data_IF_517527777018
#
_entry.id   IF_517527777018
#
_cell.length_a   1.000
_cell.length_b   1.000
_cell.length_c   1.000
_cell.angle_alpha   90.00
_cell.angle_beta   90.00
_cell.angle_gamma   90.00
#
_symmetry.space_group_name_H-M   'P 1'
#
loop_
_entity.id
_entity.type
_entity.pdbx_description
1 polymer ?
#
# COMPACT_ATOMS: atom_id res chain seq x y z
N UNK A 1 17.79 -11.74 1.02
CA UNK A 1 16.73 -10.70 0.81
C UNK A 1 16.96 -9.41 1.05
N UNK A 2 16.15 -8.08 0.41
CA UNK A 2 16.60 -6.89 0.17
C UNK A 2 16.36 -6.52 1.45
N UNK A 3 17.02 -5.36 1.55
CA UNK A 3 16.54 -4.58 2.44
C UNK A 3 16.57 -3.23 2.15
N UNK A 4 15.33 -2.06 2.92
CA UNK A 4 15.29 -0.73 3.09
C UNK A 4 15.34 0.08 4.43
N UNK A 5 16.41 0.93 4.30
CA UNK A 5 16.62 1.88 5.10
C UNK A 5 15.71 2.88 5.53
N UNK A 6 15.10 2.97 6.90
CA UNK A 6 13.90 3.95 7.54
C UNK A 6 14.39 4.92 8.43
N UNK A 7 14.09 6.29 8.20
CA UNK A 7 14.48 6.62 9.58
C UNK A 7 13.06 7.00 9.75
N UNK A 8 12.29 7.06 11.36
CA UNK A 8 11.48 7.79 12.13
C UNK A 8 11.38 8.44 12.84
N UNK A 9 10.87 9.65 12.84
CA UNK A 9 11.13 11.39 13.46
C UNK A 9 9.90 11.64 13.82
N UNK A 10 9.75 12.01 15.36
CA UNK A 10 8.80 12.42 16.56
C UNK A 10 7.57 11.70 16.76
N UNK A 11 8.45 10.66 16.88
CA UNK A 11 7.43 8.95 17.49
C UNK A 11 7.39 9.25 18.94
N UNK A 12 6.68 9.25 19.59
CA UNK A 12 6.53 9.08 21.30
C UNK A 12 7.24 7.82 21.71
N UNK A 13 7.97 7.46 22.59
CA UNK A 13 8.05 6.17 23.20
C UNK A 13 6.87 5.33 22.72
N UNK A 14 5.68 5.70 23.13
CA UNK A 14 4.85 4.07 23.12
C UNK A 14 4.21 3.64 22.22
N UNK A 15 5.21 4.72 20.77
CA UNK A 15 5.02 3.69 19.51
C UNK A 15 5.65 2.45 19.24
N UNK A 16 6.27 2.33 20.76
CA UNK A 16 7.82 1.08 20.40
C UNK A 16 8.98 1.34 19.70
N UNK A 17 9.91 0.38 19.77
CA UNK A 17 11.13 0.64 19.27
C UNK A 17 11.72 0.61 18.00
N UNK A 18 10.38 0.03 17.03
CA UNK A 18 10.86 0.30 15.47
C UNK A 18 10.49 1.78 15.00
N UNK A 19 9.68 2.86 15.82
CA UNK A 19 9.91 4.05 15.55
C UNK A 19 10.79 5.26 16.23
N UNK A 20 12.05 4.62 17.14
CA UNK A 20 12.42 4.89 17.66
C UNK A 20 13.98 5.29 17.21
N UNK A 21 13.63 5.82 15.97
CA UNK A 21 14.80 6.45 15.20
C UNK A 21 14.99 5.60 13.75
N UNK A 22 16.15 5.27 13.62
CA UNK A 22 16.41 5.06 12.48
C UNK A 22 16.68 3.62 12.19
N UNK A 23 15.77 2.57 11.40
CA UNK A 23 16.25 0.82 11.18
C UNK A 23 16.00 0.59 9.96
N UNK A 24 16.07 -0.86 9.79
CA UNK A 24 16.38 -1.93 8.82
C UNK A 24 15.10 -2.55 8.44
N UNK A 25 14.07 -2.48 7.22
CA UNK A 25 12.87 -3.17 6.78
C UNK A 25 13.45 -4.42 5.85
N UNK A 26 13.61 -5.77 6.18
CA UNK A 26 13.83 -6.76 4.61
C UNK A 26 12.15 -6.85 4.33
N UNK A 27 12.53 -6.35 3.38
CA UNK A 27 10.96 -5.88 2.20
C UNK A 27 11.68 -7.06 1.10
N UNK A 28 10.52 -8.09 0.61
CA UNK A 28 10.87 -8.94 -0.39
C UNK A 28 10.07 -8.10 -1.81
N UNK A 29 10.24 -8.68 -3.15
CA UNK A 29 9.29 -8.15 -3.92
C UNK A 29 7.72 -8.46 -4.22
N UNK A 30 7.53 -9.81 -3.53
CA UNK A 30 6.22 -10.12 -2.93
C UNK A 30 5.82 -8.64 -2.25
N UNK A 31 6.11 -8.00 -1.28
CA UNK A 31 5.66 -7.25 -0.20
C UNK A 31 5.85 -6.07 -1.28
N UNK A 32 6.63 -4.96 -2.06
CA UNK A 32 6.37 -4.53 -2.71
C UNK A 32 5.56 -4.37 -3.67
N UNK A 33 5.16 -5.49 -4.51
CA UNK A 33 3.93 -5.69 -5.21
C UNK A 33 2.71 -5.67 -4.65
N UNK A 34 2.45 -6.35 -3.62
CA UNK A 34 1.40 -5.87 -2.66
C UNK A 34 1.48 -4.60 -2.44
N UNK A 35 1.75 -4.07 -1.69
CA UNK A 35 1.63 -2.64 -1.46
C UNK A 35 1.68 -1.71 -2.33
N UNK A 36 2.08 -2.29 -3.73
CA UNK A 36 1.87 -1.28 -5.07
C UNK A 36 -0.01 -2.19 -5.46
N UNK A 37 -0.23 -3.26 -5.99
CA UNK A 37 -1.61 -3.09 -6.06
C UNK A 37 -2.46 -3.27 -4.70
N UNK A 38 -2.46 -3.00 -3.61
CA UNK A 38 -3.40 -3.07 -3.01
C UNK A 38 -3.57 -1.71 -1.87
N UNK A 39 -2.55 -0.32 -1.98
CA UNK A 39 -2.41 0.93 -1.77
C UNK A 39 -3.67 1.61 -2.19
N UNK A 40 -4.57 1.83 -1.89
CA UNK A 40 -5.57 2.49 -1.96
C UNK A 40 -5.67 3.81 -2.84
N UNK A 41 -6.49 3.88 -3.89
CA UNK A 41 -6.13 4.43 -5.43
C UNK A 41 -7.19 5.79 -5.18
N UNK A 42 -6.83 6.73 -5.66
CA UNK A 42 -7.49 8.18 -6.27
C UNK A 42 -8.52 7.71 -8.05
N UNK A 43 -9.69 8.11 -7.74
CA UNK A 43 -10.55 8.05 -8.78
C UNK A 43 -11.09 6.87 -9.04
N UNK A 44 -10.86 6.24 -7.85
CA UNK A 44 -11.81 4.37 -7.89
C UNK A 44 -13.14 4.34 -8.78
N UNK A 45 -13.91 5.35 -8.29
CA UNK A 45 -15.31 6.11 -8.81
C UNK A 45 -15.53 5.07 -10.32
N UNK A 46 -14.92 5.75 -11.10
CA UNK A 46 -14.97 5.46 -12.29
C UNK A 46 -14.65 4.13 -12.93
N UNK A 47 -13.26 3.23 -12.50
CA UNK A 47 -12.89 2.36 -12.93
C UNK A 47 -13.22 0.72 -12.33
N UNK A 48 -13.90 1.25 -10.80
CA UNK A 48 -14.76 -0.34 -10.99
C UNK A 48 -15.67 -0.02 -11.36
N UNK A 49 -16.50 0.52 -11.68
CA UNK A 49 -17.86 0.06 -12.77
C UNK A 49 -17.48 -0.54 -13.68
N UNK A 50 -16.22 -0.82 -14.19
CA UNK A 50 -15.63 -1.86 -15.22
C UNK A 50 -14.78 -2.75 -14.57
N UNK A 51 -15.13 -4.29 -14.39
CA UNK A 51 -14.38 -5.29 -14.15
C UNK A 51 -13.11 -5.86 -14.45
N UNK A 52 -13.15 -4.64 -15.88
CA UNK A 52 -11.61 -4.90 -16.68
C UNK A 52 -10.44 -4.10 -15.99
N UNK A 53 -11.07 -2.88 -15.65
CA UNK A 53 -10.22 -1.87 -15.70
C UNK A 53 -9.11 -2.43 -14.41
N UNK A 54 -10.02 -3.53 -13.50
CA UNK A 54 -8.92 -3.64 -12.03
C UNK A 54 -7.97 -4.24 -12.26
N UNK A 55 -8.03 -5.13 -13.28
CA UNK A 55 -7.04 -6.32 -13.57
C UNK A 55 -5.91 -5.44 -14.33
N UNK A 56 -6.12 -4.59 -15.30
CA UNK A 56 -5.37 -3.74 -16.17
C UNK A 56 -4.74 -2.83 -14.56
N UNK A 57 -5.51 -2.36 -13.66
CA UNK A 57 -4.86 -1.73 -12.66
C UNK A 57 -3.53 -2.37 -12.12
N UNK A 58 -3.59 -3.75 -11.51
CA UNK A 58 -2.79 -4.47 -11.09
C UNK A 58 -1.78 -4.95 -11.80
N UNK A 59 -1.72 -4.71 -13.11
CA UNK A 59 -0.90 -5.47 -14.67
C UNK A 59 -0.05 -4.08 -14.38
N UNK A 60 -0.69 -2.70 -14.10
CA UNK A 60 0.11 -1.41 -14.31
C UNK A 60 1.10 -1.39 -13.37
N UNK A 61 0.74 -1.32 -11.91
CA UNK A 61 1.13 -1.04 -10.67
C UNK A 61 2.20 -2.33 -10.49
N UNK A 62 1.75 -3.81 -10.64
CA UNK A 62 3.19 -4.56 -10.82
C UNK A 62 4.04 -4.05 -11.45
N UNK A 63 3.64 -3.40 -12.84
CA UNK A 63 5.22 -3.55 -13.81
C UNK A 63 5.28 -2.03 -13.39
N UNK A 64 4.91 -1.29 -12.73
CA UNK A 64 5.72 0.08 -12.07
C UNK A 64 6.57 -0.39 -11.67
N UNK A 65 6.46 -1.42 -10.72
CA UNK A 65 7.58 -1.87 -9.58
C UNK A 65 8.49 -2.98 -10.36
N UNK A 66 8.35 -3.06 -11.31
CA UNK A 66 9.42 -4.06 -12.18
C UNK A 66 10.00 -2.48 -12.64
N UNK A 67 9.75 -2.52 -13.73
CA UNK A 67 10.84 -1.47 -14.53
C UNK A 67 11.08 -0.44 -13.67
N UNK A 68 10.79 0.07 -12.13
CA UNK A 68 11.11 1.22 -11.86
C UNK A 68 12.34 0.85 -11.16
N UNK A 69 12.16 -0.57 -10.65
CA UNK A 69 13.52 -0.78 -9.74
C UNK A 69 13.97 -2.28 -10.06
N UNK A 70 15.37 -1.92 -9.62
CA UNK A 70 16.40 -3.32 -9.60
C UNK A 70 16.74 -3.37 -8.11
N UNK A 71 17.50 -4.69 -8.20
CA UNK A 71 17.69 -5.27 -6.64
C UNK A 71 19.70 -5.26 -7.13
N UNK A 72 20.46 -4.11 -6.22
CA UNK A 72 21.58 -3.90 -6.12
C UNK A 72 22.39 -4.03 -5.00
N UNK A 73 23.65 -5.08 -4.43
CA UNK A 73 24.17 -5.27 -3.39
C UNK A 73 23.21 -5.96 -2.19
N UNK A 74 22.27 -6.30 -2.06
CA UNK A 74 20.68 -6.71 -1.21
C UNK A 74 19.93 -5.35 -1.35
N UNK A 75 19.74 -4.08 -1.64
CA UNK A 75 18.89 -3.34 -1.69
C UNK A 75 18.17 -2.71 -2.95
N UNK A 76 17.62 -2.01 -3.09
CA UNK A 76 16.47 -1.81 -4.04
C UNK A 76 16.96 -0.30 -4.89
N UNK A 77 17.52 -0.42 -5.91
CA UNK A 77 17.70 0.93 -6.74
C UNK A 77 16.79 1.08 -8.12
N UNK A 78 16.90 2.09 -8.64
CA UNK A 78 16.56 2.63 -9.92
C UNK A 78 17.15 1.88 -10.56
N UNK A 79 15.70 1.69 -11.68
CA UNK A 79 16.48 0.69 -12.87
C UNK A 79 16.69 2.11 -14.01
N UNK A 80 17.56 1.82 -14.73
CA UNK A 80 17.85 2.66 -15.99
C UNK A 80 16.65 3.18 -16.53
N UNK A 81 15.56 2.18 -16.75
CA UNK A 81 14.31 2.86 -17.22
C UNK A 81 13.62 4.04 -16.23
N UNK A 82 13.59 3.53 -15.27
CA UNK A 82 13.48 5.02 -14.36
C UNK A 82 14.32 6.23 -14.74
N UNK A 83 15.64 6.20 -14.48
CA UNK A 83 16.27 6.95 -14.86
C UNK A 83 16.55 7.76 -16.25
N UNK A 84 15.44 7.47 -17.30
CA UNK A 84 15.47 7.72 -18.59
C UNK A 84 14.18 8.45 -18.73
N UNK A 85 13.27 7.87 -17.84
CA UNK A 85 11.97 8.83 -18.19
C UNK A 85 11.85 10.49 -17.67
N UNK A 86 10.80 11.29 -18.62
CA UNK A 86 11.19 12.69 -18.45
C UNK A 86 10.88 13.00 -17.14
N UNK A 87 10.91 14.34 -16.83
CA UNK A 87 10.28 14.72 -15.17
C UNK A 87 8.97 14.56 -14.79
N UNK A 88 8.01 14.90 -15.78
CA UNK A 88 6.58 14.29 -15.80
C UNK A 88 6.00 12.89 -15.36
N UNK A 89 6.81 12.13 -16.15
CA UNK A 89 6.54 10.02 -16.01
C UNK A 89 7.78 10.26 -14.74
N UNK A 90 8.70 10.75 -14.24
CA UNK A 90 9.66 10.58 -13.18
C UNK A 90 8.54 11.47 -11.90
N UNK A 91 7.77 12.33 -12.00
CA UNK A 91 6.71 12.79 -10.79
C UNK A 91 5.66 11.81 -10.59
N UNK A 92 5.18 11.13 -11.53
CA UNK A 92 3.85 9.99 -11.12
C UNK A 92 4.52 8.87 -10.76
N UNK A 93 5.46 8.54 -11.33
CA UNK A 93 6.48 7.43 -10.94
C UNK A 93 7.27 7.50 -9.54
N UNK A 94 7.43 8.72 -9.16
CA UNK A 94 8.02 9.25 -7.52
C UNK A 94 6.97 8.84 -6.82
N UNK A 95 5.37 9.32 -6.90
CA UNK A 95 4.69 9.86 -6.56
C UNK A 95 3.81 8.35 -6.36
N UNK A 96 4.16 7.58 -6.85
CA UNK A 96 3.41 5.68 -6.69
C UNK A 96 4.39 5.38 -5.72
N UNK A 97 5.94 5.37 -6.01
CA UNK A 97 6.56 5.04 -5.09
C UNK A 97 6.64 5.59 -3.27
N UNK A 98 6.22 6.81 -3.32
CA UNK A 98 5.39 7.31 -2.03
C UNK A 98 4.31 6.48 -1.66
N UNK A 99 3.22 6.58 -2.35
CA UNK A 99 1.94 5.82 -2.07
C UNK A 99 2.40 4.14 -1.53
N UNK A 100 3.63 3.41 -2.24
CA UNK A 100 4.14 1.93 -1.53
C UNK A 100 4.76 2.05 -0.65
N UNK A 101 6.17 2.78 -0.40
CA UNK A 101 6.26 3.16 1.24
C UNK A 101 5.45 3.46 1.90
N UNK A 102 4.42 4.16 2.24
CA UNK A 102 3.45 4.42 3.23
C UNK A 102 2.71 3.04 3.27
N UNK A 103 2.00 2.39 2.19
CA UNK A 103 1.77 0.87 2.76
C UNK A 103 2.46 0.00 3.57
N UNK A 104 4.04 0.11 2.75
CA UNK A 104 5.04 -0.72 4.23
C UNK A 104 4.72 -0.38 5.15
N UNK A 105 5.30 0.67 5.08
CA UNK A 105 5.44 0.97 6.15
C UNK A 105 3.91 1.16 7.41
N UNK A 106 3.08 1.29 7.11
CA UNK A 106 1.29 1.53 7.87
C UNK A 106 1.47 -0.34 8.47
N UNK A 107 1.69 -1.31 7.30
CA UNK A 107 1.74 -2.80 7.28
C UNK A 107 2.85 -2.88 8.85
N UNK A 108 3.70 -2.28 8.30
CA UNK A 108 4.88 -2.95 9.08
C UNK A 108 5.07 -2.57 10.28
N UNK A 109 4.68 -1.20 10.75
CA UNK A 109 5.23 -0.18 11.70
C UNK A 109 3.98 0.28 12.17
N UNK A 110 2.83 0.32 12.19
CA UNK A 110 1.67 1.14 12.96
C UNK A 110 0.42 -0.13 12.51
N UNK A 111 1.01 -1.26 12.15
CA UNK A 111 -0.10 -2.60 12.16
C UNK A 111 -1.48 -2.12 11.55
N UNK A 112 -1.40 -1.59 10.54
CA UNK A 112 -2.24 -0.73 9.43
C UNK A 112 -2.43 -1.42 8.04
N UNK A 113 -2.37 -2.91 7.98
CA UNK A 113 -2.67 -3.50 6.72
C UNK A 113 -3.66 -2.58 5.76
N UNK A 114 -4.74 -2.42 6.28
CA UNK A 114 -5.76 -1.50 5.08
C UNK A 114 -5.03 -0.27 4.88
N UNK A 115 -4.78 0.62 3.48
CA UNK A 115 -4.79 1.78 3.51
C UNK A 115 -5.62 1.93 2.04
N UNK A 116 -6.56 2.84 2.65
CA UNK A 116 -7.47 3.58 1.71
C UNK A 116 -7.04 5.07 1.26
N UNK A 117 -7.04 5.09 -0.02
CA UNK A 117 -7.04 6.75 -0.48
C UNK A 117 -8.36 7.52 -0.55
N UNK A 118 -8.13 8.91 0.04
CA UNK A 118 -9.46 9.36 0.56
C UNK A 118 -10.70 9.70 -0.87
N UNK A 119 -9.80 10.03 -2.05
CA UNK A 119 -11.01 9.96 -3.16
C UNK A 119 -11.62 8.22 -3.02
N UNK A 120 -11.35 7.29 -2.65
CA UNK A 120 -12.46 6.12 -2.44
C UNK A 120 -13.80 6.71 -1.99
N UNK A 121 -13.46 7.39 -0.89
CA UNK A 121 -14.43 7.42 -0.32
C UNK A 121 -15.64 8.68 -0.87
N UNK A 122 -15.09 9.52 -1.43
CA UNK A 122 -15.95 11.13 -2.32
C UNK A 122 -16.99 9.91 -3.47
N UNK A 123 -16.00 8.84 -3.87
CA UNK A 123 -16.59 8.02 -4.83
C UNK A 123 -18.03 7.29 -4.22
N UNK A 124 -18.12 7.21 -2.70
CA UNK A 124 -18.87 6.42 -2.23
C UNK A 124 -20.36 6.82 -1.86
N UNK A 125 -20.19 7.97 -2.10
CA UNK A 125 -21.34 9.02 -1.51
C UNK A 125 -20.76 9.82 0.15
N UNK A 126 -20.14 9.62 0.19
CA UNK A 126 -18.84 9.98 1.66
C UNK A 126 -19.02 11.60 1.51
N UNK A 127 -19.67 11.81 2.32
CA UNK A 127 -19.96 13.53 2.71
C UNK A 127 -18.21 13.63 3.56
N UNK A 128 -17.93 14.14 2.29
CA UNK A 128 -16.74 15.22 2.22
C UNK A 128 -16.26 16.88 1.91
N UNK A 129 -17.40 17.52 2.59
CA UNK A 129 -16.74 18.88 2.00
C UNK A 129 -15.56 19.38 2.64
N UNK A 130 -14.79 19.39 1.72
CA UNK A 130 -13.55 20.13 2.00
C UNK A 130 -13.43 21.77 1.64
N UNK A 131 -12.91 22.54 2.57
CA UNK A 131 -12.94 23.91 2.10
C UNK A 131 -11.63 24.35 1.50
N UNK A 132 -10.66 23.36 1.26
CA UNK A 132 -9.46 23.32 0.92
C UNK A 132 -8.90 22.33 0.11
N UNK A 133 -7.97 23.03 -1.01
CA UNK A 133 -7.43 21.77 -2.12
C UNK A 133 -6.13 20.87 -1.16
N UNK A 134 -6.22 20.82 -0.10
CA UNK A 134 -4.61 20.32 0.35
C UNK A 134 -5.41 18.94 1.64
N UNK A 135 -5.24 17.80 1.09
CA UNK A 135 -6.14 16.67 1.55
C UNK A 135 -5.28 15.83 2.18
N UNK A 136 -5.35 14.74 3.09
CA UNK A 136 -3.88 13.26 3.38
C UNK A 136 -4.84 12.59 1.91
N UNK A 137 -3.54 11.85 1.62
CA UNK A 137 -3.70 11.18 0.61
C UNK A 137 -4.22 9.69 1.08
N UNK A 138 -4.14 9.30 2.16
CA UNK A 138 -4.19 7.95 2.69
C UNK A 138 -5.08 7.85 4.15
N UNK A 139 -6.02 7.20 4.34
CA UNK A 139 -6.31 6.81 5.44
C UNK A 139 -6.28 5.13 5.60
N UNK A 140 -5.92 4.71 7.06
CA UNK A 140 -5.92 3.39 6.94
C UNK A 140 -6.71 3.21 9.01
N UNK A 141 -6.97 1.65 8.40
CA UNK A 141 -7.53 1.40 10.52
C UNK A 141 -6.64 0.26 11.13
N UNK A 142 -5.88 0.53 12.17
CA UNK A 142 -5.25 -0.39 12.70
C UNK A 142 -5.89 -1.74 13.64
N UNK A 143 -4.78 -2.58 13.90
CA UNK A 143 -6.01 -3.76 14.33
C UNK A 143 -6.93 -3.62 15.74
N UNK A 144 -5.90 -2.31 16.67
CA UNK A 144 -6.94 -2.22 17.81
C UNK A 144 -8.40 -1.37 17.59
N UNK A 145 -8.47 -1.13 16.18
CA UNK A 145 -9.72 -0.16 15.71
C UNK A 145 -9.22 1.18 15.48
N UNK A 146 -8.41 1.94 16.12
CA UNK A 146 -8.26 3.53 16.29
C UNK A 146 -7.39 4.01 14.54
N UNK A 147 -7.83 4.88 14.42
CA UNK A 147 -7.65 5.52 12.50
C UNK A 147 -6.37 6.20 12.51
N UNK A 148 -5.50 5.74 11.56
CA UNK A 148 -4.39 6.63 10.93
C UNK A 148 -4.73 7.24 9.62
N UNK A 149 -4.02 8.30 10.12
CA UNK A 149 -4.01 9.46 8.63
C UNK A 149 -2.60 9.44 8.16
N UNK A 150 -2.24 8.96 7.08
CA UNK A 150 -1.45 9.29 6.04
C UNK A 150 -1.02 10.20 4.96
N UNK A 151 0.24 10.85 4.38
CA UNK A 151 0.35 11.50 3.99
C UNK A 151 1.55 11.20 3.04
N UNK A 152 1.82 10.64 1.55
CA UNK A 152 2.80 10.05 0.75
C UNK A 152 3.51 10.62 -0.18
N UNK A 153 4.94 10.92 0.03
CA UNK A 153 5.70 11.73 -1.25
C UNK A 153 6.83 10.92 -1.70
N UNK A 154 6.75 10.85 -2.75
CA UNK A 154 7.92 10.45 -3.39
C UNK A 154 8.90 11.44 -3.99
N UNK A 155 10.41 11.05 -3.96
CA UNK A 155 11.36 11.87 -4.21
C UNK A 155 12.30 11.09 -5.70
N UNK A 156 12.43 11.70 -6.74
CA UNK A 156 13.98 10.41 -7.03
C UNK A 156 15.16 10.82 -6.85
N UNK A 157 15.18 11.66 -6.01
CA UNK A 157 17.00 11.68 -5.64
C UNK A 157 16.66 11.97 -3.77
N UNK A 158 17.55 12.67 -2.99
CA UNK A 158 17.68 12.44 -1.50
C UNK A 158 16.50 12.79 -0.77
N UNK A 159 16.46 12.78 0.54
CA UNK A 159 15.40 12.96 1.44
C UNK A 159 14.85 14.84 1.04
N UNK A 160 13.81 14.89 1.36
CA UNK A 160 13.52 16.71 1.06
C UNK A 160 12.90 16.77 2.46
N UNK A 161 12.81 17.51 3.17
CA UNK A 161 12.51 18.06 4.57
C UNK A 161 11.06 19.18 4.25
N UNK A 162 11.73 19.89 2.74
CA UNK A 162 10.27 20.87 2.55
C UNK A 162 8.92 19.73 2.17
N UNK A 163 9.54 18.70 1.65
CA UNK A 163 8.29 17.84 0.88
C UNK A 163 7.53 17.28 2.42
N UNK A 164 8.74 16.91 2.64
CA UNK A 164 8.12 15.89 4.43
C UNK A 164 7.08 17.20 5.37
N UNK A 165 7.80 18.38 5.50
CA UNK A 165 6.89 19.31 6.23
C UNK A 165 5.81 20.14 5.19
N UNK A 166 5.40 19.95 4.20
CA UNK A 166 4.00 19.93 3.78
C UNK A 166 3.23 18.84 3.52
N UNK A 167 3.77 17.48 3.43
CA UNK A 167 3.26 16.93 4.28
C UNK A 167 2.78 16.25 5.79
N UNK A 168 3.58 16.92 6.08
CA UNK A 168 2.76 17.00 7.54
C UNK A 168 1.49 18.15 7.77
N UNK A 169 1.44 19.41 6.99
CA UNK A 169 0.52 19.83 6.75
C UNK A 169 -0.71 19.57 6.07
N UNK A 170 -0.09 18.91 5.33
CA UNK A 170 -1.91 17.92 4.71
C UNK A 170 -2.42 17.03 5.47
N UNK A 171 -1.75 16.22 6.31
CA UNK A 171 -2.35 15.41 7.71
C UNK A 171 -3.52 16.00 8.41
N UNK A 172 -2.60 17.43 8.72
CA UNK A 172 -3.79 18.16 9.76
C UNK A 172 -5.00 18.46 9.08
N UNK A 173 -5.58 18.43 7.93
CA UNK A 173 -6.49 18.91 7.22
C UNK A 173 -7.70 17.98 7.47
N UNK A 174 -7.68 16.83 7.96
CA UNK A 174 -8.46 15.80 8.58
C UNK A 174 -8.36 15.94 10.32
N UNK A 175 -9.86 16.04 10.53
CA UNK A 175 -9.73 16.29 11.82
C UNK A 175 -10.39 14.86 12.79
N UNK A 176 -11.52 14.59 12.05
CA UNK A 176 -12.06 13.00 12.92
C UNK A 176 -12.21 12.02 11.80
N UNK A 177 -12.13 10.58 11.73
CA UNK A 177 -12.93 9.74 10.79
C UNK A 177 -14.17 9.08 11.38
N UNK A 178 -15.28 8.99 10.96
CA UNK A 178 -16.36 8.24 11.64
C UNK A 178 -16.81 8.84 12.95
N UNK A 179 -16.60 10.04 13.02
CA UNK A 179 -16.95 10.10 14.78
C UNK A 179 -15.33 10.23 15.54
N UNK A 180 -14.09 9.25 15.25
CA UNK A 180 -13.09 8.93 16.33
C UNK A 180 -12.48 9.84 15.54
N UNK A 181 -11.24 10.55 16.63
CA UNK A 181 -9.70 11.33 16.06
C UNK A 181 -8.58 9.95 15.93
N UNK A 182 -8.03 10.41 14.74
CA UNK A 182 -7.14 9.16 14.31
C UNK A 182 -6.10 9.14 15.68
N UNK A 183 -5.25 8.65 16.00
CA UNK A 183 -4.41 7.74 16.98
C UNK A 183 -3.06 8.21 16.31
N UNK A 184 -2.88 8.39 15.38
CA UNK A 184 -1.50 9.02 14.54
C UNK A 184 -2.00 9.68 13.01
N UNK A 185 -0.96 10.54 12.83
CA UNK A 185 -1.15 11.31 11.54
C UNK A 185 0.50 11.08 10.81
N UNK A 186 0.74 10.51 9.70
CA UNK A 186 1.86 10.40 9.44
C UNK A 186 2.22 10.82 8.02
N UNK A 187 3.28 12.05 7.98
CA UNK A 187 4.02 12.04 6.60
C UNK A 187 5.21 10.77 6.27
N UNK A 188 4.91 10.47 5.30
CA UNK A 188 5.82 9.40 4.48
C UNK A 188 6.71 9.87 3.18
N UNK A 189 7.82 9.40 3.10
CA UNK A 189 8.61 9.24 2.11
C UNK A 189 9.34 8.60 1.47
N UNK A 190 9.53 8.34 0.56
CA UNK A 190 10.03 7.73 -0.51
C UNK A 190 11.18 8.34 -1.13
N UNK A 191 12.42 7.99 -1.11
CA UNK A 191 13.12 8.52 -1.74
C UNK A 191 14.76 7.73 -1.73
N UNK A 192 15.59 8.09 -3.12
CA UNK A 192 16.68 7.39 -3.27
C UNK A 192 18.22 8.17 -2.60
N UNK A 193 19.14 7.46 -2.35
CA UNK A 193 20.53 7.54 -2.21
C UNK A 193 21.40 6.67 -1.95
N UNK A 194 22.11 6.27 -2.86
CA UNK A 194 21.71 5.93 -4.23
C UNK A 194 20.64 4.65 -3.98
N UNK A 195 20.45 4.33 -3.33
CA UNK A 195 19.41 2.95 -2.77
C UNK A 195 17.50 3.71 -2.36
N UNK A 196 16.76 3.12 -2.47
CA UNK A 196 15.63 3.08 -1.84
C UNK A 196 15.90 3.16 0.08
N UNK A 197 14.79 4.21 0.01
CA UNK A 197 14.85 3.97 1.42
C UNK A 197 13.61 5.29 1.79
N UNK A 198 13.22 5.02 3.13
CA UNK A 198 11.81 5.71 3.75
C UNK A 198 12.28 6.38 4.61
N UNK A 199 11.22 7.49 5.06
CA UNK A 199 11.31 8.34 5.94
C UNK A 199 9.89 7.94 6.57
N UNK A 200 9.23 8.39 7.78
CA UNK A 200 8.18 8.26 8.24
C UNK A 200 8.36 9.21 9.61
N UNK A 201 7.40 10.03 10.22
CA UNK A 201 7.27 10.89 10.33
C UNK A 201 5.70 11.50 11.26
N UNK A 202 6.15 11.59 12.79
CA UNK A 202 4.22 11.80 13.14
C UNK A 202 4.28 13.34 13.80
N UNK A 203 3.88 14.10 13.00
CA UNK A 203 3.30 15.05 13.63
C UNK A 203 2.68 15.70 14.43
N UNK A 204 3.09 15.94 15.54
CA UNK A 204 2.33 16.62 16.54
C UNK A 204 1.02 17.54 15.99
N UNK A 205 -0.09 17.45 16.12
CA UNK A 205 -1.60 18.50 16.14
C UNK A 205 -2.42 17.64 14.62
N UNK A 206 -3.18 18.42 14.90
CA UNK A 206 -4.37 18.48 13.78
C UNK A 206 -5.05 20.03 14.05
N UNK A 207 -5.72 20.53 13.10
CA UNK A 207 -6.22 21.90 13.13
C UNK A 207 -7.63 21.68 13.55
N UNK A 208 -7.82 22.65 14.43
CA UNK A 208 -9.16 22.27 15.43
C UNK A 208 -10.45 22.44 14.35
N UNK A 209 -10.14 23.26 13.04
CA UNK A 209 -11.26 23.74 12.13
C UNK A 209 -11.18 22.85 11.11
N UNK A 210 -10.61 22.12 10.69
CA UNK A 210 -10.47 20.87 10.04
C UNK A 210 -11.41 19.90 9.97
N UNK A 211 -11.44 19.45 9.05
CA UNK A 211 -13.05 18.80 8.44
C UNK A 211 -12.90 17.44 9.10
N UNK A 212 -13.99 16.74 9.13
CA UNK A 212 -14.50 15.66 9.68
C UNK A 212 -14.63 14.44 8.57
N UNK A 213 -14.42 13.18 8.17
CA UNK A 213 -14.73 12.61 7.03
C UNK A 213 -15.30 11.44 7.66
N UNK A 214 -17.10 11.33 7.01
CA UNK A 214 -17.79 10.15 7.16
C UNK A 214 -17.93 9.19 6.02
N UNK A 215 -18.07 8.17 5.92
CA UNK A 215 -18.00 7.18 5.24
C UNK A 215 -18.72 5.50 5.34
N UNK A 216 -19.27 4.90 5.07
CA UNK A 216 -19.63 3.78 4.87
C UNK A 216 -17.95 2.86 4.89
N UNK A 217 -18.02 2.24 5.86
CA UNK A 217 -16.34 1.11 5.70
C UNK A 217 -16.68 -0.19 5.03
N UNK A 218 -17.61 -0.57 5.13
CA UNK A 218 -18.12 -1.87 4.26
C UNK A 218 -17.76 -1.65 2.91
N UNK A 219 -18.44 -0.32 2.38
CA UNK A 219 -17.98 -0.17 0.84
C UNK A 219 -17.10 0.23 0.43
N UNK A 220 -16.29 0.90 1.27
CA UNK A 220 -14.45 0.85 1.02
C UNK A 220 -13.76 -0.20 0.87
N UNK A 221 -13.95 -1.03 2.00
CA UNK A 221 -13.47 -2.51 1.61
C UNK A 221 -13.66 -3.28 0.93
N UNK A 222 -15.01 -3.53 0.47
CA UNK A 222 -15.55 -4.03 -0.87
C UNK A 222 -14.99 -3.63 -2.15
N UNK A 223 -14.74 -1.95 -2.21
CA UNK A 223 -13.78 -1.92 -3.11
C UNK A 223 -12.07 -1.63 -3.22
N UNK A 224 -11.64 -2.22 -1.90
CA UNK A 224 -10.48 -2.55 -1.94
C UNK A 224 -10.16 -3.94 -2.83
N UNK A 225 -11.10 -5.04 -1.79
CA UNK A 225 -11.06 -6.38 -2.65
C UNK A 225 -11.51 -6.73 -3.84
N UNK A 226 -12.67 -5.78 -4.19
CA UNK A 226 -13.12 -5.85 -5.92
C UNK A 226 -12.00 -5.74 -6.77
N UNK A 227 -10.73 -5.29 -6.79
CA UNK A 227 -9.93 -5.25 -7.72
C UNK A 227 -9.15 -6.51 -7.69
N UNK A 228 -9.94 -7.81 -6.86
CA UNK A 228 -9.20 -9.13 -7.36
C UNK A 228 -10.26 -10.09 -7.63
N UNK A 229 -11.39 -9.97 -7.03
CA UNK A 229 -12.56 -10.46 -7.28
C UNK A 229 -13.64 -10.25 -8.81
N UNK A 230 -12.88 -10.70 -9.68
CA UNK A 230 -13.68 -10.99 -10.78
C UNK A 230 -13.71 -12.41 -11.16
N UNK A 231 -15.35 -12.70 -11.21
CA UNK A 231 -15.62 -13.89 -11.34
C UNK A 231 -16.34 -14.60 -12.78
N UNK A 232 -16.00 -13.56 -13.80
CA UNK A 232 -16.84 -13.33 -14.86
C UNK A 232 -15.67 -13.68 -16.13
N UNK A 233 -14.28 -13.44 -16.04
CA UNK A 233 -14.29 -13.21 -17.09
C UNK A 233 -12.62 -14.46 -17.26
N UNK A 234 -11.86 -14.31 -15.79
CA UNK A 234 -10.71 -15.83 -15.96
C UNK A 234 -10.83 -16.97 -14.99
N UNK A 235 -9.84 -18.04 -15.19
CA UNK A 235 -10.10 -18.79 -14.34
C UNK A 235 -9.86 -18.42 -12.58
N UNK A 236 -10.73 -18.49 -11.99
CA UNK A 236 -10.62 -18.55 -10.86
C UNK A 236 -9.71 -19.99 -10.32
N UNK A 237 -8.57 -19.80 -9.19
CA UNK A 237 -8.50 -21.18 -8.86
C UNK A 237 -9.16 -21.40 -7.25
N UNK A 238 -8.82 -22.57 -6.93
CA UNK A 238 -9.34 -22.40 -5.23
C UNK A 238 -8.29 -23.39 -4.75
N UNK A 239 -7.42 -22.58 -4.07
CA UNK A 239 -5.79 -23.02 -3.57
C UNK A 239 -5.83 -22.84 -2.19
N UNK A 240 -5.54 -24.30 -1.14
CA UNK A 240 -5.10 -24.15 0.14
C UNK A 240 -3.57 -23.36 0.40
N UNK A 241 -3.73 -22.55 1.15
CA UNK A 241 -2.43 -22.28 1.58
C UNK A 241 -2.19 -21.97 3.12
N UNK A 242 -1.49 -22.76 3.74
CA UNK A 242 -1.75 -22.55 5.06
C UNK A 242 -2.99 -23.52 5.74
N UNK A 243 -3.60 -24.23 5.26
CA UNK A 243 -4.79 -24.91 5.87
C UNK A 243 -6.05 -23.87 5.61
N UNK A 244 -5.76 -22.38 4.72
CA UNK A 244 -6.92 -21.83 4.43
C UNK A 244 -6.79 -21.65 3.16
N UNK A 245 -8.50 -21.28 3.11
CA UNK A 245 -8.75 -21.43 1.71
C UNK A 245 -8.69 -20.10 0.70
N UNK A 246 -7.91 -20.14 -0.62
CA UNK A 246 -8.08 -18.92 -0.95
C UNK A 246 -8.60 -18.78 -2.41
N UNK A 247 -9.33 -17.93 -2.90
CA UNK A 247 -9.59 -17.78 -4.53
C UNK A 247 -8.70 -16.98 -5.02
N UNK A 248 -7.78 -17.77 -5.96
CA UNK A 248 -6.86 -17.00 -6.70
C UNK A 248 -6.91 -16.69 -8.45
N UNK A 249 -6.75 -15.33 -8.94
CA UNK A 249 -6.11 -15.24 -9.91
C UNK A 249 -5.10 -14.93 -10.44
N UNK A 250 -4.75 -15.59 -11.21
CA UNK A 250 -3.25 -15.66 -12.28
C UNK A 250 -3.12 -14.36 -12.99
N UNK A 251 -1.97 -13.52 -13.29
CA UNK A 251 -2.20 -12.44 -14.18
C UNK A 251 -0.53 -12.70 -14.98
N UNK A 252 -0.95 -13.74 -16.11
CA UNK A 252 0.48 -14.46 -16.64
C UNK A 252 1.34 -13.52 -17.30
N UNK A 253 0.46 -12.47 -17.58
CA UNK A 253 1.26 -11.01 -18.56
C UNK A 253 2.33 -10.51 -17.81
N UNK A 254 1.60 -10.80 -16.38
CA UNK A 254 3.17 -10.10 -15.10
C UNK A 254 4.17 -10.66 -14.47
N UNK A 255 3.25 -12.17 -14.08
CA UNK A 255 3.80 -13.02 -13.66
C UNK A 255 3.87 -13.00 -12.29
N UNK A 256 2.16 -12.67 -11.53
CA UNK A 256 1.51 -12.51 -10.40
C UNK A 256 0.40 -13.03 -10.33
N UNK A 257 0.32 -13.54 -9.13
CA UNK A 257 -1.03 -14.60 -8.29
C UNK A 257 -1.17 -13.96 -7.36
N UNK A 258 -2.64 -13.21 -7.53
CA UNK A 258 -3.22 -12.96 -6.31
C UNK A 258 -4.08 -13.50 -5.18
N UNK A 259 -3.99 -14.00 -4.30
CA UNK A 259 -5.10 -14.57 -3.95
C UNK A 259 -6.07 -13.77 -2.93
N UNK A 260 -7.25 -14.01 -2.60
CA UNK A 260 -8.36 -13.46 -1.27
C UNK A 260 -8.36 -14.83 -0.85
N UNK A 261 -8.22 -14.82 0.48
CA UNK A 261 -9.05 -15.70 1.76
C UNK A 261 -10.40 -15.77 1.56
N UNK A 262 -11.06 -16.78 1.78
CA UNK A 262 -12.19 -16.94 1.26
C UNK A 262 -12.87 -16.60 3.11
N UNK A 263 -12.40 -16.46 4.16
CA UNK A 263 -12.68 -15.88 5.14
C UNK A 263 -13.03 -14.34 5.29
N UNK A 264 -12.20 -13.62 4.53
CA UNK A 264 -12.34 -12.54 3.86
C UNK A 264 -13.87 -12.11 2.94
N UNK A 265 -13.68 -12.79 2.28
CA UNK A 265 -14.88 -12.80 1.06
C UNK A 265 -16.16 -13.34 2.23
N UNK A 266 -16.09 -14.10 2.96
CA UNK A 266 -17.72 -14.94 3.88
C UNK A 266 -17.75 -12.95 4.80
N UNK A 267 -16.81 -12.17 5.35
CA UNK A 267 -16.90 -11.27 6.15
C UNK A 267 -17.23 -10.17 5.35
N UNK A 268 -17.57 -9.59 3.79
CA UNK A 268 -17.59 -8.99 3.19
C UNK A 268 -19.15 -9.62 2.92
N UNK A 269 -19.59 -10.90 2.74
CA UNK A 269 -20.84 -11.03 2.35
C UNK A 269 -22.02 -11.06 3.53
N UNK A 270 -20.97 -11.43 4.89
CA UNK A 270 -21.94 -11.26 6.41
C UNK A 270 -21.97 -10.01 6.73
N UNK A 271 -23.37 -10.00 7.54
CA UNK A 271 -23.99 -8.29 8.14
C UNK A 271 -22.88 -7.67 9.24
N UNK A 272 -21.44 -8.29 9.75
CA UNK A 272 -21.16 -7.59 10.65
C UNK A 272 -19.87 -6.99 10.38
N UNK A 273 -19.79 -5.35 10.19
CA UNK A 273 -18.78 -4.51 10.01
C UNK A 273 -17.61 -4.34 10.66
N UNK A 274 -17.87 -4.32 12.13
CA UNK A 274 -16.61 -4.55 13.13
C UNK A 274 -15.59 -5.96 12.52
N UNK A 275 -15.73 -6.47 12.51
CA UNK A 275 -15.07 -7.55 11.83
C UNK A 275 -14.30 -7.62 10.33
N UNK A 276 -14.57 -6.71 10.07
CA UNK A 276 -13.88 -6.30 8.65
C UNK A 276 -12.96 -5.60 8.42
N UNK A 277 -12.33 -4.90 9.40
CA UNK A 277 -10.95 -4.23 9.17
C UNK A 277 -10.03 -4.98 10.39
N UNK A 278 -10.45 -6.08 10.70
CA UNK A 278 -9.92 -6.92 11.73
C UNK A 278 -9.00 -8.14 10.94
N UNK A 279 -7.90 -8.44 11.73
CA UNK A 279 -6.56 -9.70 10.94
C UNK A 279 -7.93 -10.60 11.67
N UNK A 280 -7.79 -11.75 10.12
CA UNK A 280 -8.03 -13.24 10.20
C UNK A 280 -7.58 -14.23 11.11
N UNK A 281 -6.92 -13.70 12.19
CA UNK A 281 -6.13 -14.37 13.28
C UNK A 281 -5.74 -13.76 14.08
N UNK A 282 -5.23 -14.20 15.18
CA UNK A 282 -4.13 -13.60 16.57
C UNK A 282 -2.83 -13.32 15.73
N UNK A 283 -2.19 -14.06 15.08
CA UNK A 283 -1.05 -14.11 14.62
C UNK A 283 -0.78 -13.37 13.27
N UNK A 284 -2.01 -12.76 12.62
CA UNK A 284 -2.47 -12.12 11.09
C UNK A 284 -1.98 -11.02 10.82
N UNK A 285 -1.25 -10.07 11.69
CA UNK A 285 -0.86 -9.48 11.53
C UNK A 285 0.66 -9.48 10.98
N UNK A 286 1.08 -10.83 10.74
CA UNK A 286 2.80 -11.58 10.18
C UNK A 286 2.29 -11.38 8.88
N UNK A 287 3.38 -11.42 7.86
CA UNK A 287 3.67 -11.75 6.61
C UNK A 287 4.33 -12.93 6.60
N UNK A 288 3.84 -14.23 5.92
CA UNK A 288 3.26 -15.89 6.29
C UNK A 288 4.19 -16.35 4.62
N UNK A 289 4.78 -17.05 4.86
CA UNK A 289 5.36 -18.02 3.65
C UNK A 289 4.49 -19.16 3.79
N UNK A 290 3.74 -19.27 2.61
CA UNK A 290 3.05 -21.02 2.08
C UNK A 290 3.22 -21.02 0.35
N UNK A 291 4.43 -22.14 0.62
CA UNK A 291 4.56 -22.43 -0.74
C UNK A 291 5.05 -21.31 -1.51
N UNK A 292 4.66 -21.35 -2.87
CA UNK A 292 5.03 -20.02 -3.95
C UNK A 292 4.14 -18.94 -3.63
N UNK A 293 3.31 -18.83 -2.23
CA UNK A 293 2.79 -17.46 -1.82
C UNK A 293 3.01 -17.24 -0.50
N UNK A 294 3.53 -16.16 -0.60
CA UNK A 294 3.61 -14.78 0.75
C UNK A 294 1.96 -14.13 1.15
N UNK A 295 1.69 -14.26 2.74
CA UNK A 295 0.46 -14.11 2.72
C UNK A 295 0.38 -13.02 3.15
N UNK A 296 -0.67 -11.92 3.26
CA UNK A 296 -0.46 -10.51 3.95
C UNK A 296 -1.31 -10.34 5.18
N UNK A 297 -1.27 -9.35 6.06
CA UNK A 297 -2.18 -9.24 6.78
C UNK A 297 -3.60 -9.04 6.90
N UNK A 298 -3.89 -8.54 5.20
CA UNK A 298 -4.76 -7.99 4.59
C UNK A 298 -5.82 -8.95 4.30
N UNK A 299 -5.95 -10.36 4.09
CA UNK A 299 -5.93 -11.81 3.79
C UNK A 299 -5.87 -11.41 2.19
N UNK A 300 -4.65 -11.05 1.72
CA UNK A 300 -4.18 -10.80 0.35
C UNK A 300 -3.30 -11.88 0.65
N UNK A 301 -3.07 -13.01 -0.74
CA UNK A 301 -1.68 -14.16 -0.91
C UNK A 301 -1.07 -13.54 -2.17
N UNK A 302 -0.15 -13.13 -2.67
CA UNK A 302 1.07 -13.29 -3.44
C UNK A 302 1.54 -14.16 -4.04
N UNK A 303 1.34 -14.67 -5.30
CA UNK A 303 2.48 -15.37 -5.61
C UNK A 303 3.62 -14.52 -6.84
N UNK A 304 4.63 -14.66 -6.99
CA UNK A 304 5.76 -14.14 -8.47
C UNK A 304 6.11 -15.57 -8.67
N UNK A 305 6.37 -15.29 -10.07
CA UNK A 305 6.78 -16.56 -10.89
C UNK A 305 8.46 -16.06 -11.26
N UNK A 306 8.95 -16.44 -12.22
CA UNK A 306 10.43 -16.82 -12.18
C UNK A 306 10.77 -15.66 -12.82
N UNK A 307 10.10 -14.75 -13.37
CA UNK A 307 10.45 -13.31 -14.11
C UNK A 307 10.71 -12.45 -12.87
N UNK A 308 10.51 -12.74 -11.25
CA UNK A 308 10.68 -11.96 -10.45
C UNK A 308 11.61 -12.63 -9.60
N UNK A 309 12.49 -13.46 -10.09
CA UNK A 309 13.68 -14.22 -9.32
C UNK A 309 14.39 -12.89 -9.16
N UNK A 310 15.27 -12.98 -7.85
CA UNK A 310 16.61 -12.75 -7.49
C UNK A 310 17.37 -12.23 -8.61
N UNK A 311 18.20 -13.33 -9.37
CA UNK A 311 18.51 -13.25 -10.50
C UNK A 311 18.50 -12.43 -11.55
N UNK A 312 17.34 -12.46 -11.88
CA UNK A 312 16.52 -10.54 -13.02
C UNK A 312 16.31 -9.76 -12.07
N UNK A 313 16.15 -9.94 -11.29
CA UNK A 313 15.61 -8.42 -10.42
C UNK A 313 17.46 -7.85 -10.46
N UNK A 314 18.19 -8.56 -10.12
CA UNK A 314 19.30 -8.11 -10.18
C UNK A 314 19.87 -7.59 -11.49
N UNK A 315 19.20 -8.13 -12.75
CA UNK A 315 19.16 -7.14 -14.13
C UNK A 315 18.90 -6.01 -14.35
N UNK A 316 19.33 -4.97 -14.75
CA UNK A 316 18.38 -3.93 -15.07
C UNK A 316 17.73 -4.27 -16.46
N UNK A 317 16.23 -3.76 -16.32
CA UNK A 317 14.96 -3.92 -17.03
C UNK A 317 15.23 -4.57 -18.49
N UNK A 318 16.11 -3.57 -18.60
CA UNK A 318 16.64 -3.80 -20.24
C UNK A 318 17.02 -5.27 -20.75
N UNK A 319 17.95 -5.48 -19.23
CA UNK A 319 18.48 -6.56 -19.44
C UNK A 319 17.70 -8.48 -19.17
N UNK A 320 16.92 -7.93 -18.44
CA UNK A 320 15.53 -8.91 -18.37
C UNK A 320 15.10 -9.28 -19.48
N UNK A 321 15.48 -10.29 -20.20
CA UNK A 321 14.84 -10.63 -21.57
C UNK A 321 14.16 -11.85 -20.79
N UNK A 322 13.12 -11.55 -21.82
CA UNK A 322 12.03 -12.88 -21.81
C UNK A 322 12.99 -14.11 -22.10
N UNK A 323 12.13 -15.35 -21.24
CA UNK A 323 10.96 -15.65 -20.54
C UNK A 323 9.74 -16.00 -21.99
#
# INVERSE_FOLDING_TARGET
MPLIAYGATNFKPHWGPLLAGAGLLTVTWQELVWAAITVGKPGVAHLLAHGWHSVSDNIVRSHMVYASLRQSSGQYEKSSLYGALDPTEKGATSYFMGMMAAKVLAARLLDTPWLFHLSMFRASGGILKLHTNSEPDLIGRTAMGGWVVMEAKGRTHGRSDRAMTAAKTQTRQLRRINGQFPVLRAAVQAYFQPEMRFAIDDPEEYEENAEDLNFNVRSAVEKYYSGFLRRDTQMLRDVSILGRRYIVQDHEEVGISVGVDSQVLERLAGANDDALLKPLAEQANQIEAGGPFTIFPDGVALALDKRWSEPRMMRDPALRRNG
#
